data_IF_301616467447
#
_entry.id   IF_301616467447
#
_cell.length_a   1.000
_cell.length_b   1.000
_cell.length_c   1.000
_cell.angle_alpha   90.00
_cell.angle_beta   90.00
_cell.angle_gamma   90.00
#
_symmetry.space_group_name_H-M   'P 1'
#
loop_
_entity.id
_entity.type
_entity.pdbx_description
1 polymer ?
#
# COMPACT_ATOMS: atom_id res chain seq x y z
N UNK A 1 5.18 26.61 19.85
CA UNK A 1 5.43 25.44 20.29
C UNK A 1 7.08 25.05 19.92
N UNK A 2 7.24 24.72 21.32
CA UNK A 2 8.64 23.40 20.98
C UNK A 2 8.13 22.59 20.11
N UNK A 3 9.14 22.50 19.12
CA UNK A 3 9.61 20.94 17.86
C UNK A 3 9.90 20.38 18.68
N UNK A 4 9.74 19.02 18.75
CA UNK A 4 10.00 17.63 19.63
C UNK A 4 9.76 16.49 18.78
N UNK A 5 10.73 15.60 18.72
CA UNK A 5 10.61 14.66 18.04
C UNK A 5 9.28 13.31 18.58
N UNK A 6 8.87 12.93 17.72
CA UNK A 6 7.99 11.89 18.65
C UNK A 6 8.47 10.76 18.81
N UNK A 7 8.62 10.57 19.84
CA UNK A 7 8.84 9.13 20.55
C UNK A 7 8.26 7.95 21.02
N UNK A 8 6.78 8.60 21.12
CA UNK A 8 5.51 7.35 21.89
C UNK A 8 4.33 7.96 21.43
N UNK A 9 3.32 7.07 22.22
CA UNK A 9 2.24 7.46 21.34
C UNK A 9 1.62 8.59 21.89
N UNK A 10 2.21 8.56 23.66
CA UNK A 10 1.90 10.11 23.83
C UNK A 10 2.30 11.23 23.54
N UNK A 11 3.36 11.25 22.71
CA UNK A 11 4.19 12.41 21.77
C UNK A 11 3.12 12.72 20.60
N UNK A 12 3.04 11.10 19.64
CA UNK A 12 2.17 11.18 18.76
C UNK A 12 0.63 11.38 18.72
N UNK A 13 0.35 10.96 19.83
CA UNK A 13 -1.19 11.85 20.47
C UNK A 13 -1.21 13.32 20.12
N UNK A 14 -0.48 13.86 20.72
CA UNK A 14 -0.06 15.40 21.39
C UNK A 14 0.09 16.14 20.12
N UNK A 15 0.65 15.14 18.90
CA UNK A 15 1.59 15.76 17.68
C UNK A 15 0.02 16.15 16.49
N UNK A 16 -0.67 14.63 16.86
CA UNK A 16 -1.93 14.91 15.75
C UNK A 16 -3.32 15.81 16.28
N UNK A 17 -3.02 16.09 17.84
CA UNK A 17 -3.73 17.16 18.09
C UNK A 17 -3.42 18.25 18.17
N UNK A 18 -2.20 18.96 17.83
CA UNK A 18 -1.66 20.06 17.09
C UNK A 18 -1.94 20.24 15.75
N UNK A 19 -1.75 19.03 15.04
CA UNK A 19 -1.88 19.21 13.69
C UNK A 19 -3.60 19.90 13.15
N UNK A 20 -4.06 18.98 13.84
CA UNK A 20 -5.26 19.18 13.41
C UNK A 20 -6.59 20.93 13.88
N UNK A 21 -5.20 21.44 14.94
CA UNK A 21 -5.36 22.81 15.21
C UNK A 21 -5.24 23.80 14.28
N UNK A 22 -3.84 23.27 13.58
CA UNK A 22 -3.15 24.17 12.79
C UNK A 22 -2.95 23.75 11.09
N UNK A 23 -4.19 23.15 11.07
CA UNK A 23 -4.13 22.32 9.75
C UNK A 23 -4.32 23.43 8.28
N UNK A 24 -5.01 24.46 8.57
CA UNK A 24 -5.65 25.22 7.60
C UNK A 24 -4.26 26.84 8.00
N UNK A 25 -3.40 26.63 8.46
CA UNK A 25 -2.59 27.10 8.29
C UNK A 25 -1.43 27.81 7.00
N UNK A 26 -1.80 28.90 6.89
CA UNK A 26 -1.08 29.54 5.31
C UNK A 26 0.13 29.55 5.14
N UNK A 27 1.21 28.90 4.38
CA UNK A 27 2.33 28.43 3.66
C UNK A 27 3.11 30.10 3.80
N UNK A 28 4.58 29.74 4.66
CA UNK A 28 5.14 30.80 4.34
C UNK A 28 5.33 31.86 6.41
N UNK A 29 3.91 31.63 6.89
CA UNK A 29 3.76 32.02 8.43
C UNK A 29 4.37 30.79 9.34
N UNK A 30 4.62 31.37 10.31
CA UNK A 30 5.37 30.70 11.80
C UNK A 30 4.82 29.48 11.78
N UNK A 31 3.18 29.12 11.86
CA UNK A 31 2.32 28.18 11.64
C UNK A 31 2.74 27.61 10.60
N UNK A 32 2.51 28.44 9.69
CA UNK A 32 2.79 27.19 8.45
C UNK A 32 4.07 26.47 8.28
N UNK A 33 4.97 26.96 8.88
CA UNK A 33 6.01 26.35 8.96
C UNK A 33 6.37 25.19 9.90
N UNK A 34 5.41 25.22 11.31
CA UNK A 34 5.45 24.36 12.65
C UNK A 34 4.51 23.19 12.10
N UNK A 35 3.56 23.79 10.79
CA UNK A 35 2.89 22.19 10.23
C UNK A 35 3.66 21.45 9.59
N UNK A 36 4.29 22.05 8.16
CA UNK A 36 5.21 21.72 7.44
C UNK A 36 6.01 20.51 8.22
N UNK A 37 6.83 21.06 9.38
CA UNK A 37 7.57 19.94 10.02
C UNK A 37 7.12 19.08 11.03
N UNK A 38 5.81 19.12 11.43
CA UNK A 38 4.86 18.34 12.36
C UNK A 38 4.16 17.88 11.45
N UNK A 39 4.03 17.47 10.31
CA UNK A 39 3.65 16.65 9.04
C UNK A 39 5.16 15.47 9.01
N UNK A 40 5.84 15.83 8.52
CA UNK A 40 7.37 15.48 8.43
C UNK A 40 7.53 14.16 9.64
N UNK A 41 7.61 15.00 10.77
CA UNK A 41 7.83 13.96 12.08
C UNK A 41 6.45 13.23 12.06
N UNK A 42 4.94 13.48 12.55
CA UNK A 42 4.15 12.61 12.42
C UNK A 42 4.46 11.21 10.60
N UNK A 43 4.69 11.72 9.94
CA UNK A 43 4.71 10.69 8.37
C UNK A 43 6.05 9.92 9.48
N UNK A 44 7.15 10.07 9.69
CA UNK A 44 8.44 9.60 9.84
C UNK A 44 8.07 8.55 11.02
N UNK A 45 7.23 8.90 11.86
CA UNK A 45 6.61 8.00 13.29
C UNK A 45 5.58 7.23 12.67
N UNK A 46 4.79 6.95 12.13
CA UNK A 46 4.22 6.27 11.28
C UNK A 46 4.71 5.08 10.30
N UNK A 47 5.56 5.67 9.61
CA UNK A 47 6.21 4.75 8.73
C UNK A 47 6.86 3.69 9.57
N UNK A 48 7.44 4.01 10.40
CA UNK A 48 8.50 3.46 11.64
C UNK A 48 7.18 2.39 12.54
N UNK A 49 6.01 2.82 12.81
CA UNK A 49 5.74 2.09 14.02
C UNK A 49 4.41 1.52 13.13
N UNK A 50 3.43 1.95 11.90
CA UNK A 50 2.28 1.75 11.82
C UNK A 50 2.83 1.55 9.78
N UNK A 51 4.10 0.66 9.48
CA UNK A 51 4.35 0.49 8.17
C UNK A 51 3.08 -0.15 7.20
N UNK A 52 2.60 0.66 6.15
CA UNK A 52 1.68 -0.30 5.62
C UNK A 52 2.54 -1.25 4.30
N UNK A 53 2.62 -1.97 4.86
CA UNK A 53 3.29 -2.96 4.13
C UNK A 53 2.32 -2.99 2.47
N UNK A 54 3.38 -3.91 1.39
CA UNK A 54 2.46 -4.24 0.24
C UNK A 54 1.28 -4.46 0.37
N UNK A 55 0.72 -4.54 -0.53
CA UNK A 55 -0.74 -4.95 -0.95
C UNK A 55 0.05 -6.83 -1.04
N UNK A 56 -0.97 -7.18 -0.63
CA UNK A 56 -0.80 -8.93 -0.86
C UNK A 56 -0.73 -9.04 -1.95
N UNK A 57 -0.11 -10.01 -2.83
CA UNK A 57 -0.13 -10.09 -4.43
C UNK A 57 -1.81 -10.92 -4.91
N UNK A 58 -2.51 -11.51 -4.14
CA UNK A 58 -3.59 -11.37 -4.92
C UNK A 58 -4.67 -10.81 -4.74
N UNK A 59 -4.89 -9.91 -3.94
CA UNK A 59 -5.91 -8.66 -3.88
C UNK A 59 -5.11 -7.49 -4.19
N UNK A 60 -4.42 -7.44 -4.91
CA UNK A 60 -3.62 -6.67 -5.74
C UNK A 60 -4.00 -6.84 -7.38
N UNK A 61 -3.60 -8.25 -7.30
CA UNK A 61 -4.44 -8.98 -8.81
C UNK A 61 -5.68 -8.79 -8.99
N UNK A 62 -6.71 -8.92 -8.09
CA UNK A 62 -8.14 -8.90 -8.15
C UNK A 62 -8.77 -7.09 -8.26
N UNK A 63 -7.67 -6.36 -7.57
CA UNK A 63 -8.11 -5.13 -7.92
C UNK A 63 -8.06 -3.97 -8.88
N UNK A 64 -6.68 -4.76 -9.59
CA UNK A 64 -6.40 -4.58 -10.91
C UNK A 64 -7.05 -4.99 -11.95
N UNK A 65 -7.66 -6.47 -11.69
CA UNK A 65 -8.49 -6.63 -12.67
C UNK A 65 -9.81 -5.72 -12.80
N UNK A 66 -10.38 -5.67 -11.50
CA UNK A 66 -11.37 -4.85 -11.30
C UNK A 66 -11.51 -3.30 -11.83
N UNK A 67 -10.28 -2.96 -12.28
CA UNK A 67 -10.28 -1.38 -12.55
C UNK A 67 -9.98 -1.59 -13.97
N UNK A 68 -9.59 -2.84 -14.75
CA UNK A 68 -9.22 -3.05 -16.19
C UNK A 68 -10.61 -3.56 -16.93
N UNK A 69 -11.56 -3.77 -16.05
CA UNK A 69 -13.07 -5.17 -16.37
C UNK A 69 -12.53 -6.11 -16.60
N UNK A 70 -11.53 -6.69 -16.21
CA UNK A 70 -10.96 -8.27 -16.49
C UNK A 70 -11.95 -9.50 -15.62
N UNK A 71 -12.20 -9.89 -16.43
CA UNK A 71 -12.65 -10.83 -16.26
C UNK A 71 -11.94 -12.74 -16.03
N UNK A 72 -11.87 -13.27 -14.94
CA UNK A 72 -11.12 -14.39 -13.96
C UNK A 72 -10.61 -15.29 -15.81
N UNK A 73 -11.47 -15.32 -16.90
CA UNK A 73 -11.36 -16.09 -18.20
C UNK A 73 -10.11 -15.33 -18.51
N UNK A 74 -10.06 -13.73 -19.08
CA UNK A 74 -9.41 -13.16 -19.53
C UNK A 74 -7.97 -13.41 -19.14
N UNK A 75 -8.34 -13.37 -17.31
CA UNK A 75 -7.09 -13.94 -16.75
C UNK A 75 -6.18 -15.18 -17.25
N UNK A 76 -7.29 -15.97 -17.03
CA UNK A 76 -6.72 -17.55 -17.87
C UNK A 76 -6.02 -17.86 -19.22
N UNK A 77 -6.58 -16.48 -20.28
CA UNK A 77 -6.23 -16.58 -21.44
C UNK A 77 -4.86 -15.89 -21.44
N UNK A 78 -4.58 -15.60 -20.33
CA UNK A 78 -3.19 -15.04 -20.49
C UNK A 78 -2.06 -15.50 -19.81
N UNK A 79 -2.42 -16.29 -19.09
CA UNK A 79 -1.65 -17.46 -18.41
C UNK A 79 -1.68 -18.93 -18.60
N UNK A 80 -2.48 -19.19 -19.68
CA UNK A 80 -2.76 -20.21 -20.31
C UNK A 80 -3.02 -21.49 -19.41
N UNK A 81 -4.01 -21.50 -18.45
CA UNK A 81 -4.23 -21.89 -17.92
C UNK A 81 -5.84 -21.51 -16.79
N UNK A 82 -6.78 -22.39 -17.33
CA UNK A 82 -7.98 -21.88 -16.38
C UNK A 82 -7.98 -22.40 -15.29
N UNK A 83 -8.02 -23.70 -14.97
CA UNK A 83 -8.23 -23.98 -13.49
C UNK A 83 -7.25 -23.46 -12.52
N UNK A 84 -6.05 -23.19 -13.61
CA UNK A 84 -4.72 -22.96 -12.07
C UNK A 84 -5.21 -21.29 -11.58
N UNK A 85 -5.78 -20.67 -12.78
CA UNK A 85 -5.98 -19.10 -12.16
C UNK A 85 -7.24 -19.11 -11.30
N UNK A 86 -8.40 -19.85 -11.31
CA UNK A 86 -9.30 -20.34 -10.36
C UNK A 86 -8.60 -20.25 -8.69
N UNK A 87 -7.66 -21.23 -8.87
CA UNK A 87 -7.13 -21.76 -7.46
C UNK A 87 -6.13 -20.79 -6.80
N UNK A 88 -4.89 -19.97 -8.33
CA UNK A 88 -4.51 -18.62 -7.83
C UNK A 88 -5.26 -17.50 -6.70
N UNK A 89 -6.47 -16.87 -7.77
CA UNK A 89 -7.47 -15.88 -6.96
C UNK A 89 -7.92 -16.65 -5.80
N UNK A 90 -8.12 -18.18 -5.71
CA UNK A 90 -8.72 -18.39 -4.29
C UNK A 90 -7.98 -18.50 -3.33
N UNK A 91 -6.54 -18.21 -3.55
CA UNK A 91 -5.57 -18.66 -2.29
C UNK A 91 -4.68 -20.12 -2.33
N UNK A 92 -4.94 -20.82 -3.34
CA UNK A 92 -4.88 -22.12 -3.02
C UNK A 92 -4.33 -22.94 -3.58
N UNK A 93 -3.37 -21.88 -4.57
CA UNK A 93 -2.14 -21.68 -4.80
C UNK A 93 -1.01 -20.71 -5.25
N UNK A 94 0.23 -20.84 -5.25
CA UNK A 94 1.13 -19.77 -5.44
C UNK A 94 1.58 -19.73 -6.66
N UNK A 95 1.72 -18.66 -7.34
CA UNK A 95 2.08 -17.97 -8.48
C UNK A 95 3.45 -18.25 -8.99
N UNK A 96 3.77 -19.10 -10.73
CA UNK A 96 4.60 -19.05 -10.77
C UNK A 96 5.82 -18.04 -11.09
N UNK A 97 7.15 -18.13 -11.75
CA UNK A 97 7.84 -16.96 -11.68
C UNK A 97 7.29 -16.25 -13.06
N UNK A 98 7.00 -17.41 -14.38
CA UNK A 98 6.09 -16.80 -15.22
C UNK A 98 4.91 -16.18 -15.26
N UNK A 99 3.98 -16.51 -14.58
CA UNK A 99 2.46 -16.09 -14.01
C UNK A 99 3.49 -14.47 -13.47
N UNK A 100 3.90 -14.28 -12.70
CA UNK A 100 4.51 -12.92 -12.33
C UNK A 100 4.77 -12.07 -13.54
N UNK A 101 5.95 -12.58 -14.05
CA UNK A 101 5.99 -12.05 -15.26
C UNK A 101 4.94 -11.47 -16.31
N UNK A 102 4.04 -12.02 -16.37
CA UNK A 102 3.02 -12.11 -17.24
C UNK A 102 1.96 -11.22 -16.62
N UNK A 103 1.52 -10.95 -15.41
CA UNK A 103 1.00 -10.24 -14.64
C UNK A 103 1.82 -9.12 -14.35
N UNK A 104 2.64 -9.00 -13.95
CA UNK A 104 3.14 -7.58 -14.43
C UNK A 104 3.17 -6.53 -15.46
N UNK A 105 3.74 -7.83 -16.24
CA UNK A 105 3.85 -6.88 -17.92
C UNK A 105 2.51 -6.61 -18.46
N UNK A 106 0.95 -6.96 -18.24
CA UNK A 106 -0.41 -7.04 -18.73
C UNK A 106 -1.00 -6.54 -17.22
N UNK A 107 -0.87 -6.15 -16.50
CA UNK A 107 -2.01 -5.55 -15.60
C UNK A 107 -1.00 -4.35 -14.75
N UNK A 108 0.08 -4.26 -15.22
CA UNK A 108 0.62 -2.92 -14.57
C UNK A 108 1.07 -3.11 -12.99
N UNK A 109 1.09 -3.96 -12.49
CA UNK A 109 1.74 -4.21 -10.98
C UNK A 109 2.86 -4.61 -11.07
N UNK A 110 3.88 -3.74 -9.79
CA UNK A 110 5.15 -4.25 -9.91
C UNK A 110 5.39 -5.34 -9.35
N UNK A 111 6.70 -5.80 -9.60
CA UNK A 111 7.03 -7.53 -9.92
C UNK A 111 7.22 -7.46 -7.75
N UNK A 112 7.74 -6.82 -7.66
CA UNK A 112 8.16 -6.56 -5.80
C UNK A 112 6.89 -6.92 -5.23
N UNK A 113 5.56 -6.16 -5.58
CA UNK A 113 4.29 -6.55 -4.82
C UNK A 113 3.89 -8.21 -5.23
N UNK A 114 4.13 -8.58 -6.66
CA UNK A 114 3.81 -9.64 -7.18
C UNK A 114 4.46 -10.91 -6.21
N UNK A 115 5.87 -11.11 -6.14
CA UNK A 115 6.99 -11.51 -5.52
C UNK A 115 6.45 -12.15 -3.89
N UNK A 116 6.04 -11.04 -2.94
CA UNK A 116 5.82 -11.43 -1.49
C UNK A 116 4.90 -12.84 -1.30
N UNK A 117 5.30 -13.02 -0.15
CA UNK A 117 4.65 -14.58 0.33
C UNK A 117 3.12 -14.12 0.70
N UNK A 118 2.52 -15.21 0.22
CA UNK A 118 1.02 -15.29 0.66
C UNK A 118 0.73 -16.64 1.35
N UNK A 119 -0.26 -16.93 1.91
CA UNK A 119 -0.95 -17.95 2.60
C UNK A 119 -1.42 -19.23 2.06
N UNK A 120 -1.27 -19.82 1.04
CA UNK A 120 -2.30 -20.48 -0.03
C UNK A 120 -2.76 -21.56 1.67
N UNK A 121 -4.51 -21.24 1.50
CA UNK A 121 -5.55 -22.46 2.44
C UNK A 121 -5.33 -23.73 1.49
#
# INVERSE_FOLDING_TARGET
MEIKPIKNETDYQQALKRLELIFDAAKGTKIGDELEILTILIDKYENENFPIGMPDPIEAIKFRMEQMGMKQKDLAELLGFKSRVSEILNKKRKLTLEMIRKISDSLHIPTDVLVQEYIVE
#
